data_IF_346394724339
#
_entry.id   IF_346394724339
#
_cell.length_a   1.000
_cell.length_b   1.000
_cell.length_c   1.000
_cell.angle_alpha   90.00
_cell.angle_beta   90.00
_cell.angle_gamma   90.00
#
_symmetry.space_group_name_H-M   'P 1'
#
loop_
_entity.id
_entity.type
_entity.pdbx_description
1 polymer ?
#
# COMPACT_ATOMS: atom_id res chain seq x y z
N UNK A 1 -1.10 5.46 -23.57
CA UNK A 1 -0.34 4.12 -22.07
C UNK A 1 -1.43 3.89 -21.00
N UNK A 2 -1.41 2.58 -20.77
CA UNK A 2 -1.95 2.39 -19.34
C UNK A 2 -1.59 3.04 -18.45
N UNK A 3 -2.59 2.66 -17.15
CA UNK A 3 -1.83 3.17 -15.91
C UNK A 3 -0.98 2.89 -15.29
N UNK A 4 -0.58 1.43 -15.36
CA UNK A 4 0.74 1.01 -15.03
C UNK A 4 1.98 1.66 -15.52
N UNK A 5 1.94 1.68 -17.04
CA UNK A 5 3.28 2.19 -17.31
C UNK A 5 3.52 3.73 -17.47
N UNK A 6 2.45 4.53 -16.85
CA UNK A 6 2.27 6.10 -16.50
C UNK A 6 2.81 5.96 -14.92
N UNK A 7 2.66 5.42 -14.12
CA UNK A 7 2.88 5.59 -12.72
C UNK A 7 4.79 5.60 -12.69
N UNK A 8 5.12 3.80 -13.89
CA UNK A 8 6.26 3.36 -13.92
C UNK A 8 7.13 4.44 -14.26
N UNK A 9 7.39 5.15 -15.51
CA UNK A 9 7.77 5.66 -16.36
C UNK A 9 7.86 7.09 -15.73
N UNK A 10 6.67 7.74 -14.54
CA UNK A 10 6.90 8.85 -14.18
C UNK A 10 7.56 9.07 -12.58
N UNK A 11 7.76 7.56 -12.16
CA UNK A 11 8.69 7.53 -10.62
C UNK A 11 10.02 7.42 -11.77
N UNK A 12 10.47 7.01 -12.81
CA UNK A 12 11.53 6.65 -13.17
C UNK A 12 12.45 7.77 -13.53
N UNK A 13 11.24 8.94 -13.75
CA UNK A 13 12.04 10.00 -14.39
C UNK A 13 12.13 11.09 -13.45
N UNK A 14 10.88 10.66 -11.78
CA UNK A 14 11.59 11.46 -10.53
C UNK A 14 12.93 10.94 -10.07
N UNK A 15 13.34 9.63 -9.68
CA UNK A 15 14.08 9.29 -9.27
C UNK A 15 15.34 9.22 -10.06
N UNK A 16 15.77 9.80 -11.27
CA UNK A 16 16.66 10.16 -12.12
C UNK A 16 16.88 11.58 -10.97
N UNK A 17 16.30 12.26 -10.68
CA UNK A 17 16.37 13.78 -10.27
C UNK A 17 16.70 14.08 -8.74
N UNK A 18 15.47 13.18 -7.44
CA UNK A 18 15.43 13.58 -6.53
C UNK A 18 15.75 12.19 -6.06
N UNK A 19 16.23 12.12 -4.34
CA UNK A 19 16.67 10.97 -3.71
C UNK A 19 15.30 10.22 -2.93
N UNK A 20 14.55 11.13 -3.06
CA UNK A 20 12.92 11.01 -2.52
C UNK A 20 12.22 11.39 -3.00
N UNK A 21 10.74 11.29 -3.41
CA UNK A 21 9.55 11.69 -3.50
C UNK A 21 8.80 11.12 -2.46
N UNK A 22 7.40 12.15 -2.52
CA UNK A 22 6.26 11.87 -1.60
C UNK A 22 5.24 11.84 -3.01
N UNK A 23 4.27 10.38 -3.68
CA UNK A 23 3.58 10.72 -4.77
C UNK A 23 1.86 11.00 -3.82
N UNK A 24 1.19 11.33 -5.02
CA UNK A 24 -0.44 11.22 -4.79
C UNK A 24 -1.13 11.10 -5.88
N UNK A 25 -1.94 10.06 -5.80
CA UNK A 25 -2.72 10.38 -6.33
C UNK A 25 -3.89 11.51 -6.64
N UNK A 26 -4.85 11.58 -8.16
CA UNK A 26 -6.21 12.97 -8.11
C UNK A 26 -6.75 12.54 -7.31
N UNK A 27 -7.12 11.42 -6.96
CA UNK A 27 -7.99 11.29 -5.33
C UNK A 27 -7.84 11.31 -4.14
N UNK A 28 -6.41 11.73 -3.92
CA UNK A 28 -5.93 11.42 -2.52
C UNK A 28 -5.98 12.93 -1.75
N UNK A 29 -6.68 12.86 -0.88
CA UNK A 29 -6.78 13.79 -0.03
C UNK A 29 -6.04 14.51 1.36
N UNK A 30 -4.51 14.79 1.19
CA UNK A 30 -3.92 14.57 2.61
C UNK A 30 -4.20 15.59 3.19
N UNK A 31 -4.19 14.98 4.86
CA UNK A 31 -4.63 15.95 5.89
C UNK A 31 -3.33 17.17 5.96
N UNK A 32 -3.23 17.77 6.37
CA UNK A 32 -1.84 18.62 7.15
C UNK A 32 -0.88 17.69 8.11
N UNK A 33 -1.36 16.19 8.27
CA UNK A 33 -0.23 16.00 8.99
C UNK A 33 0.57 15.02 8.02
N UNK A 34 0.31 14.88 6.78
CA UNK A 34 0.97 13.56 5.75
C UNK A 34 2.45 13.98 5.34
N UNK A 35 2.74 15.04 5.34
CA UNK A 35 3.66 16.03 4.96
C UNK A 35 4.67 16.02 5.70
N UNK A 36 4.13 16.67 6.93
CA UNK A 36 5.25 16.59 7.62
C UNK A 36 5.75 14.83 8.45
N UNK A 37 4.46 14.04 8.51
CA UNK A 37 4.88 12.60 8.58
C UNK A 37 6.04 11.94 7.90
N UNK A 38 5.94 12.31 6.40
CA UNK A 38 6.23 11.79 5.15
C UNK A 38 7.89 13.12 5.40
N UNK A 39 7.98 13.85 5.39
CA UNK A 39 9.35 14.56 5.53
C UNK A 39 10.17 14.16 6.78
N UNK A 40 9.31 13.85 8.18
CA UNK A 40 10.29 12.91 8.78
C UNK A 40 10.92 11.45 8.78
N UNK A 41 9.59 11.00 8.19
CA UNK A 41 10.18 9.41 7.86
C UNK A 41 11.01 9.05 7.10
N UNK A 42 11.03 10.32 6.17
CA UNK A 42 11.98 10.20 4.14
C UNK A 42 13.13 10.64 5.22
N UNK A 43 13.80 11.63 6.19
CA UNK A 43 15.24 11.77 6.83
C UNK A 43 15.13 11.04 7.36
N UNK A 44 14.75 10.05 8.52
CA UNK A 44 14.88 9.87 9.61
C UNK A 44 15.61 8.08 9.16
N UNK A 45 14.77 7.90 7.72
CA UNK A 45 14.94 5.99 7.01
C UNK A 45 15.65 6.57 5.83
N UNK A 46 16.54 7.35 5.71
CA UNK A 46 17.00 7.81 4.39
C UNK A 46 18.15 6.52 4.00
N UNK A 47 19.03 5.70 5.05
CA UNK A 47 20.22 5.31 5.39
C UNK A 47 19.64 4.02 5.28
N UNK A 48 18.34 3.60 6.08
CA UNK A 48 18.30 2.05 6.48
C UNK A 48 17.58 1.25 5.02
N UNK A 49 18.06 0.61 5.05
CA UNK A 49 17.98 -0.64 3.53
C UNK A 49 16.61 -1.49 4.34
N UNK A 50 16.36 -1.40 4.82
CA UNK A 50 15.08 -2.15 5.28
C UNK A 50 13.90 -1.61 5.18
N UNK A 51 14.13 -0.26 5.24
CA UNK A 51 12.40 0.68 4.98
C UNK A 51 12.57 0.69 3.78
N UNK A 52 11.12 0.27 2.75
CA UNK A 52 11.36 0.60 1.17
C UNK A 52 10.06 1.75 0.72
N UNK A 53 9.01 1.64 1.54
CA UNK A 53 8.43 3.05 1.37
C UNK A 53 7.45 3.50 2.94
N UNK A 54 6.45 4.54 2.72
CA UNK A 54 5.95 4.87 3.75
C UNK A 54 4.60 5.24 3.51
N UNK A 55 3.72 4.40 3.53
CA UNK A 55 2.43 5.00 3.33
C UNK A 55 1.47 5.79 3.93
N UNK A 56 0.41 7.03 3.70
CA UNK A 56 -0.07 8.13 4.04
C UNK A 56 -1.46 7.41 4.69
N UNK A 57 -1.98 6.26 4.37
CA UNK A 57 -2.96 5.21 5.30
C UNK A 57 -2.61 4.18 5.68
N UNK A 58 -3.74 3.34 6.52
CA UNK A 58 -3.90 2.55 7.26
C UNK A 58 -5.00 1.87 7.63
N UNK A 59 -5.55 0.16 7.56
CA UNK A 59 -6.31 -0.06 6.99
C UNK A 59 -6.74 -0.83 8.43
N UNK A 60 -6.33 -0.55 9.38
CA UNK A 60 -6.23 -0.65 11.11
C UNK A 60 -8.16 -1.22 10.78
N UNK A 61 -8.93 -1.62 11.64
CA UNK A 61 -10.18 -1.30 12.18
C UNK A 61 -10.34 -0.46 13.43
N UNK A 62 -11.47 0.04 13.63
CA UNK A 62 -11.52 1.33 14.32
C UNK A 62 -11.39 1.33 15.97
N UNK A 63 -11.21 -0.23 15.89
CA UNK A 63 -11.01 -0.82 17.79
C UNK A 63 -9.54 -1.06 17.99
N UNK A 64 -9.08 -1.13 16.90
CA UNK A 64 -7.45 -1.20 16.86
C UNK A 64 -6.72 -0.44 18.06
N UNK A 65 -6.28 -1.09 18.92
CA UNK A 65 -5.12 -0.65 19.96
C UNK A 65 -3.94 -0.24 19.94
N UNK A 66 -3.26 0.76 18.96
CA UNK A 66 -1.94 1.18 18.86
C UNK A 66 -1.37 2.30 19.84
N UNK A 67 -0.49 1.96 20.18
CA UNK A 67 0.81 3.01 21.06
C UNK A 67 1.36 3.94 20.78
N UNK A 68 2.26 3.69 19.70
CA UNK A 68 2.77 4.59 18.59
C UNK A 68 1.99 5.32 17.72
N UNK A 69 2.62 6.20 16.87
CA UNK A 69 2.38 7.21 15.92
C UNK A 69 2.31 6.68 14.62
N UNK A 70 3.42 5.55 13.91
CA UNK A 70 3.33 4.74 13.33
C UNK A 70 4.17 3.02 13.71
N UNK A 71 3.69 2.38 12.60
CA UNK A 71 4.47 0.72 13.11
C UNK A 71 4.69 0.01 11.91
N UNK A 72 5.93 -0.85 11.31
CA UNK A 72 6.18 -0.99 10.16
C UNK A 72 5.36 -2.10 9.69
N UNK A 73 5.09 -2.32 8.19
CA UNK A 73 3.95 -3.32 7.96
C UNK A 73 4.56 -3.99 6.76
N UNK A 74 4.25 -5.11 6.58
CA UNK A 74 4.56 -5.73 5.70
C UNK A 74 3.75 -4.86 4.12
N UNK A 75 2.67 -4.59 4.45
CA UNK A 75 1.69 -3.65 3.69
C UNK A 75 2.12 -2.54 3.04
N UNK A 76 2.55 -2.31 1.96
CA UNK A 76 2.64 -0.57 1.76
C UNK A 76 1.59 -0.21 1.21
N UNK A 77 1.07 0.75 1.16
CA UNK A 77 -0.51 1.36 0.77
C UNK A 77 0.02 2.63 0.54
N UNK A 78 -1.03 2.49 -0.66
CA UNK A 78 -0.45 3.42 -1.60
C UNK A 78 -1.32 5.01 -2.11
N UNK A 79 -2.23 4.81 -0.78
CA UNK A 79 -3.60 6.18 -0.54
C UNK A 79 -2.29 7.40 -0.51
N UNK A 80 -1.51 8.10 -1.16
CA UNK A 80 -0.39 9.17 -0.76
C UNK A 80 0.18 7.91 -0.27
N UNK A 81 1.88 8.46 -0.79
CA UNK A 81 2.84 7.58 -0.07
C UNK A 81 4.23 8.20 -0.65
N UNK A 82 5.01 7.53 0.04
CA UNK A 82 6.70 8.41 -0.16
C UNK A 82 7.42 6.73 -0.20
N UNK A 83 8.42 6.78 -1.14
CA UNK A 83 9.65 6.22 -1.22
C UNK A 83 11.07 6.82 -1.58
N UNK A 84 12.01 6.29 -1.88
CA UNK A 84 12.97 6.86 -1.49
C UNK A 84 13.92 6.13 -3.26
N UNK A 85 14.69 6.54 -3.90
CA UNK A 85 15.42 6.46 -5.33
C UNK A 85 16.01 5.21 -4.97
N UNK A 86 16.65 5.21 -3.83
CA UNK A 86 17.22 3.42 -3.36
C UNK A 86 16.73 2.51 -3.49
N UNK A 87 15.41 2.56 -3.13
CA UNK A 87 14.53 1.52 -2.87
C UNK A 87 13.76 1.44 -4.71
N UNK A 88 12.84 2.63 -5.19
CA UNK A 88 12.89 2.27 -6.43
C UNK A 88 13.14 1.67 -7.40
N UNK A 89 14.90 2.51 -7.69
CA UNK A 89 15.70 2.00 -8.75
C UNK A 89 16.36 0.37 -8.49
N UNK A 90 16.33 0.24 -7.18
CA UNK A 90 16.80 -1.57 -6.75
C UNK A 90 15.46 -2.27 -7.17
N UNK A 91 14.59 -2.11 -7.94
CA UNK A 91 13.04 -2.60 -7.66
C UNK A 91 13.25 -3.08 -9.54
N UNK A 92 13.78 -4.14 -9.67
CA UNK A 92 14.10 -4.91 -11.33
C UNK A 92 12.94 -5.39 -11.77
N UNK A 93 11.96 -5.05 -12.41
CA UNK A 93 10.50 -5.28 -12.96
C UNK A 93 10.45 -6.42 -13.29
N UNK A 94 11.69 -6.66 -14.37
CA UNK A 94 11.53 -7.89 -15.28
C UNK A 94 12.88 -9.37 -14.40
N UNK A 95 12.76 -9.32 -13.66
CA UNK A 95 13.51 -10.18 -12.31
C UNK A 95 12.00 -10.25 -11.50
N UNK A 96 10.86 -10.34 -11.76
CA UNK A 96 9.98 -11.07 -10.75
C UNK A 96 10.08 -12.32 -10.68
N UNK A 97 9.87 -12.61 -9.35
CA UNK A 97 9.41 -14.12 -9.20
C UNK A 97 8.74 -14.21 -7.98
N UNK A 98 8.08 -15.58 -8.04
CA UNK A 98 7.46 -15.93 -6.69
C UNK A 98 7.71 -16.93 -5.81
N UNK A 99 8.44 -16.90 -4.45
CA UNK A 99 8.41 -18.80 -4.11
C UNK A 99 7.62 -19.34 -4.38
N UNK A 100 8.64 -20.89 -4.34
CA UNK A 100 7.71 -21.97 -4.98
C UNK A 100 6.71 -22.36 -3.61
N UNK A 101 7.18 -22.24 -2.32
CA UNK A 101 6.35 -22.10 -1.35
C UNK A 101 5.26 -21.04 -1.13
N UNK A 102 5.15 -20.09 -1.67
CA UNK A 102 4.16 -19.46 -2.02
C UNK A 102 4.44 -18.14 -0.26
N UNK A 103 3.50 -17.36 -0.24
CA UNK A 103 3.98 -16.36 0.73
C UNK A 103 3.82 -17.04 1.77
N UNK A 104 3.73 -18.49 2.68
CA UNK A 104 4.59 -18.89 3.64
C UNK A 104 5.61 -18.85 3.80
N UNK A 105 6.46 -19.16 2.88
CA UNK A 105 7.79 -19.24 2.90
C UNK A 105 7.91 -18.12 3.17
N UNK A 106 7.71 -16.83 3.29
CA UNK A 106 8.30 -15.02 3.29
C UNK A 106 7.26 -14.93 4.39
N UNK A 107 6.20 -15.68 5.10
CA UNK A 107 5.53 -15.55 6.00
C UNK A 107 5.05 -16.27 7.14
N UNK A 108 5.79 -17.04 7.61
CA UNK A 108 5.25 -18.73 7.99
C UNK A 108 4.02 -18.44 9.20
N UNK A 109 3.68 -17.57 9.83
CA UNK A 109 3.14 -17.50 11.08
C UNK A 109 1.75 -16.70 10.19
N UNK A 110 1.52 -16.26 8.86
CA UNK A 110 0.07 -16.16 8.00
C UNK A 110 -1.03 -17.02 8.55
N UNK A 111 -1.99 -16.37 8.44
CA UNK A 111 -3.34 -17.06 8.44
C UNK A 111 -2.87 -17.90 6.69
N UNK A 112 -3.89 -19.54 7.08
CA UNK A 112 -3.95 -20.08 5.62
C UNK A 112 -5.23 -19.19 4.53
N UNK A 113 -5.93 -18.07 5.08
CA UNK A 113 -6.51 -17.33 4.15
C UNK A 113 -5.99 -15.90 3.18
N UNK A 114 -5.04 -15.54 4.10
CA UNK A 114 -4.28 -14.65 3.88
C UNK A 114 -2.58 -15.18 2.92
N UNK A 115 -2.42 -16.53 2.56
CA UNK A 115 -1.63 -17.20 2.16
C UNK A 115 -2.53 -17.73 0.80
N UNK A 116 -3.72 -17.81 0.44
CA UNK A 116 -4.59 -18.39 -0.19
C UNK A 116 -5.04 -16.72 -1.30
N UNK A 117 -4.91 -15.97 -0.95
CA UNK A 117 -5.62 -14.34 -1.28
C UNK A 117 -4.08 -13.71 -2.08
N UNK A 118 -2.37 -14.05 -1.66
CA UNK A 118 -1.39 -13.52 -2.12
C UNK A 118 -1.08 -14.76 -2.76
N UNK A 119 -1.21 -15.82 -3.06
CA UNK A 119 -1.04 -16.78 -3.69
C UNK A 119 -1.58 -16.60 -5.07
N UNK A 120 -3.43 -16.47 -4.96
CA UNK A 120 -3.78 -16.46 -5.91
C UNK A 120 -3.86 -14.95 -7.01
N UNK A 121 -3.44 -13.89 -6.07
CA UNK A 121 -2.90 -12.33 -7.19
C UNK A 121 -1.76 -12.99 -7.22
N UNK A 122 -0.43 -13.50 -6.95
CA UNK A 122 0.78 -13.65 -7.24
C UNK A 122 0.89 -14.60 -8.95
N UNK A 123 -0.02 -15.52 -9.04
CA UNK A 123 -0.08 -16.22 -10.00
C UNK A 123 -0.79 -15.67 -11.44
N UNK A 124 -2.16 -14.53 -10.84
CA UNK A 124 -2.21 -13.87 -12.08
C UNK A 124 -1.96 -13.06 -12.21
N UNK A 125 -0.55 -12.06 -11.64
CA UNK A 125 0.22 -11.68 -11.81
C UNK A 125 1.30 -12.66 -13.31
N UNK A 126 1.66 -13.66 -12.88
CA UNK A 126 3.05 -14.47 -13.66
C UNK A 126 1.61 -14.70 -14.41
N UNK A 127 0.90 -15.28 -14.79
CA UNK A 127 0.07 -14.94 -16.21
C UNK A 127 -0.41 -13.96 -16.85
N UNK A 128 -0.34 -12.37 -16.21
CA UNK A 128 -0.44 -11.63 -17.37
C UNK A 128 -1.87 -11.29 -16.63
N UNK A 129 -2.79 -12.26 -16.40
CA UNK A 129 -3.94 -11.88 -16.08
C UNK A 129 -4.35 -10.66 -14.78
N UNK A 130 -3.25 -10.02 -14.46
CA UNK A 130 -3.58 -9.27 -13.21
C UNK A 130 -2.13 -8.39 -13.77
N UNK A 131 -2.83 -6.62 -14.18
CA UNK A 131 -1.25 -5.70 -14.41
C UNK A 131 -1.29 -4.71 -13.90
N UNK A 132 -0.46 -4.66 -12.65
CA UNK A 132 -0.72 -3.32 -12.04
C UNK A 132 1.19 -3.47 -11.02
N UNK A 133 1.08 -2.38 -10.94
CA UNK A 133 2.68 -2.05 -10.67
C UNK A 133 2.99 -1.63 -9.41
N UNK A 134 2.11 -1.88 -8.02
CA UNK A 134 2.07 -1.67 -6.86
C UNK A 134 2.36 -3.06 -6.31
N UNK A 135 1.95 -4.24 -6.15
CA UNK A 135 2.04 -5.38 -6.45
C UNK A 135 3.08 -6.08 -6.52
N UNK A 136 3.66 -5.37 -7.77
CA UNK A 136 4.98 -5.52 -8.24
C UNK A 136 6.16 -5.44 -7.03
N UNK A 137 5.98 -4.09 -6.93
CA UNK A 137 6.68 -3.24 -5.89
C UNK A 137 6.51 -4.33 -4.84
N UNK A 138 5.34 -4.07 -4.23
CA UNK A 138 5.43 -4.89 -2.86
C UNK A 138 6.15 -6.23 -2.81
N UNK A 139 5.82 -6.92 -3.69
CA UNK A 139 6.42 -8.23 -3.94
C UNK A 139 7.84 -8.45 -3.65
N UNK A 140 8.71 -7.56 -4.20
CA UNK A 140 9.69 -7.14 -4.33
C UNK A 140 10.46 -6.89 -3.02
N UNK A 141 9.38 -5.96 -2.16
CA UNK A 141 9.81 -5.54 -0.99
C UNK A 141 9.87 -6.47 0.07
N UNK A 142 8.78 -7.72 -0.14
CA UNK A 142 8.69 -8.77 0.69
C UNK A 142 10.15 -9.59 0.22
N UNK A 143 10.19 -9.90 -0.66
CA UNK A 143 11.81 -10.70 -0.88
C UNK A 143 12.76 -10.59 -1.05
N UNK A 144 12.94 -8.81 -0.37
CA UNK A 144 14.39 -8.50 0.25
C UNK A 144 14.28 -7.83 1.83
N UNK A 145 13.29 -8.87 2.36
CA UNK A 145 13.07 -9.08 3.42
C UNK A 145 12.67 -7.22 4.24
N UNK A 146 12.35 -6.33 3.45
CA UNK A 146 12.19 -5.22 3.55
C UNK A 146 10.79 -4.96 4.51
N UNK A 147 10.33 -3.96 4.99
CA UNK A 147 9.10 -3.01 5.75
C UNK A 147 8.57 -1.69 4.75
N UNK A 148 7.29 -1.67 4.96
CA UNK A 148 6.96 0.19 4.69
C UNK A 148 6.47 0.35 6.32
N UNK A 149 6.75 1.44 6.56
CA UNK A 149 6.00 2.37 7.31
C UNK A 149 4.72 3.02 7.20
N UNK A 150 3.52 2.50 8.16
CA UNK A 150 2.67 3.28 8.55
C UNK A 150 2.03 3.48 9.24
N UNK A 151 1.52 4.94 9.33
CA UNK A 151 0.90 5.54 10.03
C UNK A 151 -0.33 4.53 11.21
N UNK A 152 0.07 5.36 12.49
CA UNK A 152 -1.08 4.26 13.36
C UNK A 152 -2.64 5.00 12.99
N UNK A 153 -2.54 6.13 12.10
CA UNK A 153 -3.89 6.94 11.44
C UNK A 153 -3.70 7.29 10.43
N UNK A 154 -5.48 7.44 9.50
CA UNK A 154 -5.11 7.71 7.83
C UNK A 154 -4.63 9.52 8.15
N UNK A 155 -3.39 9.58 7.41
CA UNK A 155 -3.08 11.35 7.09
C UNK A 155 -3.80 11.30 5.40
N UNK A 156 -4.59 10.53 4.91
CA UNK A 156 -4.75 10.71 3.35
C UNK A 156 -6.03 10.01 3.56
N UNK A 157 -7.19 10.89 2.68
CA UNK A 157 -8.51 9.82 2.14
C UNK A 157 -8.81 10.02 1.04
N UNK A 158 -9.29 8.97 0.30
CA UNK A 158 -9.41 8.67 -0.94
C UNK A 158 -11.10 8.78 -1.29
N UNK A 159 -10.82 9.89 -1.87
CA UNK A 159 -12.47 10.28 -2.76
C UNK A 159 -13.36 9.19 -3.36
N UNK A 160 -12.33 8.30 -4.11
CA UNK A 160 -13.18 6.88 -5.14
C UNK A 160 -13.42 5.81 -4.32
N UNK A 161 -13.71 6.17 -2.46
CA UNK A 161 -14.18 5.50 -1.21
C UNK A 161 -14.90 6.70 -0.30
N UNK A 162 -16.43 5.89 -0.09
CA UNK A 162 -17.20 5.60 0.84
C UNK A 162 -18.69 6.48 0.77
N UNK A 163 -19.10 7.11 1.85
CA UNK A 163 -20.28 7.19 1.66
C UNK A 163 -20.76 8.20 0.38
N UNK A 164 -19.70 8.99 -0.03
CA UNK A 164 -19.97 10.09 -0.72
C UNK A 164 -19.43 9.48 -2.17
N UNK A 165 -18.88 8.20 -2.49
CA UNK A 165 -18.00 7.78 -3.48
C UNK A 165 -19.30 7.46 -4.70
N UNK A 166 -18.94 7.61 -5.41
CA UNK A 166 -19.79 7.30 -7.22
C UNK A 166 -19.54 6.23 -6.95
N UNK A 167 -19.04 4.86 -6.93
CA UNK A 167 -18.90 3.54 -7.12
C UNK A 167 -18.39 2.66 -6.15
N UNK A 168 -18.28 3.40 -4.79
CA UNK A 168 -17.90 2.50 -3.56
C UNK A 168 -18.27 2.56 -2.48
N UNK A 169 -19.74 2.33 -2.47
CA UNK A 169 -20.25 2.91 -0.91
C UNK A 169 -20.86 2.05 -0.10
N UNK A 170 -19.66 1.71 0.92
CA UNK A 170 -19.96 0.72 2.00
C UNK A 170 -18.99 1.70 3.25
N UNK A 171 -19.83 1.99 4.03
CA UNK A 171 -19.39 2.62 5.57
C UNK A 171 -18.10 1.75 5.97
N UNK A 172 -18.45 0.04 6.02
CA UNK A 172 -17.25 -0.23 6.55
C UNK A 172 -16.41 -0.71 5.83
N UNK A 173 -16.12 -0.23 4.70
CA UNK A 173 -14.35 -0.40 3.77
C UNK A 173 -13.47 0.92 4.33
N UNK A 174 -14.07 2.06 5.35
CA UNK A 174 -13.64 3.00 5.04
C UNK A 174 -12.95 3.43 6.44
N UNK A 175 -13.08 2.40 7.13
CA UNK A 175 -12.55 3.05 8.55
C UNK A 175 -10.98 2.81 9.06
N UNK A 176 -10.11 2.95 8.47
CA UNK A 176 -8.66 3.20 9.51
C UNK A 176 -9.24 4.48 10.45
N UNK A 177 -8.27 4.68 11.14
CA UNK A 177 -8.28 5.48 12.70
C UNK A 177 -7.82 7.08 11.39
N UNK A 178 -9.36 7.78 11.74
CA UNK A 178 -9.22 9.29 11.49
C UNK A 178 -8.85 9.95 13.39
N UNK A 179 -7.72 10.70 13.55
CA UNK A 179 -7.78 11.13 14.18
C UNK A 179 -8.23 13.13 14.30
N UNK A 180 -8.91 14.04 15.00
CA UNK A 180 -8.98 14.95 14.70
C UNK A 180 -7.72 15.63 15.51
N UNK A 181 -7.02 15.41 16.43
CA UNK A 181 -5.65 15.93 16.81
C UNK A 181 -4.50 15.77 15.95
N UNK A 182 -4.17 16.75 15.78
CA UNK A 182 -2.57 16.95 14.87
C UNK A 182 -1.70 16.28 15.58
N UNK A 183 -0.77 15.44 14.66
CA UNK A 183 0.36 14.94 15.54
C UNK A 183 1.60 15.96 15.22
N UNK A 184 2.40 16.35 15.95
CA UNK A 184 3.32 16.43 15.87
C UNK A 184 4.69 15.61 15.49
N UNK A 185 6.00 16.24 14.65
CA UNK A 185 6.96 15.56 14.81
C UNK A 185 7.98 15.86 16.49
N UNK A 186 8.52 14.85 16.79
CA UNK A 186 9.21 13.85 16.42
C UNK A 186 7.85 12.52 16.69
N UNK A 187 7.64 11.78 15.53
CA UNK A 187 6.85 10.43 15.43
C UNK A 187 7.08 9.55 16.26
N UNK A 188 6.84 8.89 16.97
CA UNK A 188 6.92 7.60 17.67
C UNK A 188 6.72 6.55 17.53
N UNK A 189 7.52 5.62 16.96
CA UNK A 189 7.58 3.92 16.48
C UNK A 189 8.37 3.04 17.16
N UNK A 190 8.05 1.76 16.70
CA UNK A 190 9.25 0.94 17.26
C UNK A 190 10.33 0.84 16.86
N UNK A 191 11.28 0.52 17.79
CA UNK A 191 12.75 0.67 17.23
C UNK A 191 13.32 -0.53 16.63
N UNK A 192 12.66 -1.68 16.63
CA UNK A 192 12.71 -3.02 16.23
C UNK A 192 12.13 -2.46 14.88
N UNK A 193 12.84 -2.80 13.46
CA UNK A 193 12.61 -2.68 12.31
C UNK A 193 12.10 -3.74 11.73
N UNK A 194 11.07 -4.39 11.86
CA UNK A 194 10.07 -5.43 11.46
C UNK A 194 8.37 -5.51 11.56
N UNK A 195 8.58 -5.94 10.52
CA UNK A 195 6.36 -6.08 10.17
C UNK A 195 6.16 -6.44 11.60
N UNK A 196 5.18 -5.82 11.76
CA UNK A 196 4.09 -6.24 12.87
C UNK A 196 2.91 -7.28 12.36
N UNK A 197 3.19 -8.49 13.09
CA UNK A 197 2.53 -9.50 12.35
C UNK A 197 1.19 -9.31 12.97
N UNK A 198 0.43 -8.41 13.89
CA UNK A 198 -0.42 -8.65 14.47
C UNK A 198 -1.32 -7.77 13.48
N UNK A 199 -0.74 -6.96 13.77
CA UNK A 199 -1.33 -5.26 13.13
C UNK A 199 -1.45 -6.01 11.45
N UNK A 200 -0.49 -7.12 11.34
CA UNK A 200 -0.89 -7.49 9.31
C UNK A 200 -2.38 -7.58 9.26
N UNK A 201 -1.97 -8.98 10.38
CA UNK A 201 -3.24 -9.46 10.34
C UNK A 201 -4.46 -8.84 10.34
N UNK A 202 -4.60 -7.67 11.05
CA UNK A 202 -5.75 -7.16 11.38
C UNK A 202 -6.02 -6.06 10.31
N UNK A 203 -5.05 -5.39 9.57
CA UNK A 203 -5.06 -5.41 8.21
C UNK A 203 -6.00 -5.90 7.00
N UNK A 204 -5.30 -7.11 7.02
CA UNK A 204 -5.51 -8.31 6.37
C UNK A 204 -7.23 -8.64 5.97
N UNK A 205 -7.44 -8.79 7.55
CA UNK A 205 -9.39 -9.31 7.66
C UNK A 205 -9.82 -7.89 7.41
N UNK A 206 -9.75 -6.75 8.06
CA UNK A 206 -10.65 -5.52 7.59
C UNK A 206 -10.71 -4.83 6.16
N UNK A 207 -9.42 -5.15 5.62
CA UNK A 207 -9.47 -4.31 4.50
C UNK A 207 -8.85 -5.51 3.35
N UNK A 208 -8.01 -6.07 3.49
CA UNK A 208 -7.64 -6.74 1.98
C UNK A 208 -8.46 -8.32 1.29
N UNK A 209 -8.98 -8.96 2.64
CA UNK A 209 -9.84 -9.99 2.60
C UNK A 209 -11.38 -9.63 1.74
N UNK A 210 -11.61 -8.37 2.58
CA UNK A 210 -13.05 -7.75 1.77
C UNK A 210 -13.01 -6.80 0.05
N UNK A 211 -11.86 -6.59 0.22
CA UNK A 211 -11.63 -6.40 -1.24
C UNK A 211 -11.62 -7.88 -2.12
N UNK A 212 -11.32 -9.07 -1.81
CA UNK A 212 -11.36 -10.70 -2.38
C UNK A 212 -12.95 -10.35 -3.01
N UNK A 213 -13.94 -10.21 -2.38
CA UNK A 213 -15.32 -10.30 -2.98
C UNK A 213 -15.40 -9.14 -4.03
N UNK A 214 -15.13 -8.19 -3.98
CA UNK A 214 -14.71 -6.81 -4.60
C UNK A 214 -14.16 -7.05 -6.06
N UNK A 215 -12.87 -7.62 -6.06
CA UNK A 215 -12.02 -7.97 -7.18
C UNK A 215 -12.35 -9.28 -8.54
N UNK A 216 -13.78 -9.92 -7.82
CA UNK A 216 -14.44 -11.01 -8.71
C UNK A 216 -15.25 -9.83 -9.47
N UNK A 217 -15.31 -8.27 -9.01
CA UNK A 217 -16.83 -7.23 -9.70
C UNK A 217 -16.38 -6.36 -10.54
N UNK A 218 -15.34 -6.04 -9.94
CA UNK A 218 -14.18 -5.01 -11.09
C UNK A 218 -14.31 -5.11 -12.26
N UNK A 219 -14.03 -6.88 -12.69
CA UNK A 219 -14.10 -7.13 -14.42
C UNK A 219 -15.13 -6.74 -14.84
N UNK A 220 -16.72 -6.39 -14.08
CA UNK A 220 -17.66 -6.22 -14.41
C UNK A 220 -17.95 -4.57 -14.98
N UNK A 221 -17.56 -3.75 -14.34
CA UNK A 221 -17.88 -2.53 -14.17
C UNK A 221 -16.79 -1.91 -15.55
N UNK A 222 -15.94 -2.30 -15.41
CA UNK A 222 -15.01 -1.82 -16.37
C UNK A 222 -15.69 -2.29 -18.43
N UNK A 223 -16.40 -3.20 -18.77
CA UNK A 223 -17.20 -4.07 -19.38
C UNK A 223 -18.29 -3.12 -19.43
N UNK A 224 -19.13 -2.32 -18.60
CA UNK A 224 -20.72 -1.70 -18.48
C UNK A 224 -19.92 -0.19 -19.00
N UNK A 225 -19.28 0.45 -18.77
CA UNK A 225 -18.60 1.59 -19.29
C UNK A 225 -18.61 1.83 -20.67
N UNK A 226 -17.50 0.68 -21.23
CA UNK A 226 -17.15 0.75 -22.66
C UNK A 226 -18.33 0.29 -23.35
N UNK A 227 -19.24 -0.49 -23.25
CA UNK A 227 -20.38 -0.43 -23.95
C UNK A 227 -21.65 0.83 -24.40
N UNK A 228 -21.38 1.37 -23.37
CA UNK A 228 -21.61 3.13 -23.29
C UNK A 228 -21.71 4.00 -24.59
N UNK A 229 -19.94 3.87 -24.40
CA UNK A 229 -19.34 5.09 -26.11
C UNK A 229 -19.48 4.40 -27.36
N UNK A 230 -19.67 3.06 -27.39
CA UNK A 230 -20.22 3.03 -29.10
C UNK A 230 -21.27 2.61 -29.25
N UNK A 231 -22.14 3.58 -29.11
CA UNK A 231 -23.92 2.88 -29.52
C UNK A 231 -24.02 4.31 -29.61
#
# INVERSE_FOLDING_TARGET
MGLKKRIETGLDQVFELEEAAVILEEDCHPTPDFFPFCAEMLARYRDEPKVAGISGNCFLPLNAEIKTDYFFSRYLHIWGWATWARAWNSYDRKKWAWPAGGFRELFPESERREQKYWNRIFARMATGRLSTWDYGFISWIWMNGQVAITPAQNFVRNAGFGPDATNTRDESAEAGIEREERLQPPFRGSADIRADGELDRLVFQNHLLRQEGRLSFWPRIRRSILKRISA
#
